data_IF_629602559918
#
_entry.id   IF_629602559918
#
_cell.length_a   1.000
_cell.length_b   1.000
_cell.length_c   1.000
_cell.angle_alpha   90.00
_cell.angle_beta   90.00
_cell.angle_gamma   90.00
#
_symmetry.space_group_name_H-M   'P 1'
#
loop_
_entity.id
_entity.type
_entity.pdbx_description
1 polymer ?
#
# COMPACT_ATOMS: atom_id res chain seq x y z
N UNK A 1 9.23 -5.23 -7.06
CA UNK A 1 8.33 -4.65 -6.54
C UNK A 1 7.40 -5.07 -5.52
N UNK A 2 7.52 -6.66 -5.24
CA UNK A 2 6.72 -6.94 -3.77
C UNK A 2 7.51 -6.13 -2.37
N UNK A 3 8.47 -5.42 -2.54
CA UNK A 3 9.51 -5.34 -1.30
C UNK A 3 9.42 -3.93 -1.28
N UNK A 4 8.86 -2.95 -1.93
CA UNK A 4 8.55 -1.73 -1.70
C UNK A 4 6.82 -1.37 -1.15
N UNK A 5 6.15 -2.03 -1.41
CA UNK A 5 4.78 -1.33 -0.25
C UNK A 5 3.92 -3.09 -0.89
N UNK A 6 2.63 -2.60 -0.64
CA UNK A 6 1.92 -4.11 -0.30
C UNK A 6 1.09 -3.84 -1.44
N UNK A 7 0.56 -2.88 -1.89
CA UNK A 7 -0.18 -2.41 -3.10
C UNK A 7 0.90 -2.93 -4.41
N UNK A 8 0.14 -2.94 -5.37
CA UNK A 8 0.50 -3.10 -6.90
C UNK A 8 1.26 -2.33 -7.65
N UNK A 9 2.59 -2.06 -7.88
CA UNK A 9 3.11 -0.75 -8.33
C UNK A 9 2.93 -1.75 -10.23
N UNK A 10 2.62 -0.90 -10.80
CA UNK A 10 3.55 -1.00 -12.32
C UNK A 10 5.52 -0.85 -12.70
N UNK A 11 5.20 0.71 -12.22
CA UNK A 11 6.70 1.07 -11.82
C UNK A 11 7.70 1.44 -10.79
N UNK A 12 8.76 1.46 -10.00
CA UNK A 12 8.90 1.74 -8.81
C UNK A 12 8.86 3.57 -8.37
N UNK A 13 8.93 4.13 -9.89
CA UNK A 13 8.68 5.67 -10.22
C UNK A 13 7.26 6.05 -9.81
N UNK A 14 6.05 5.17 -9.49
CA UNK A 14 5.28 5.72 -9.23
C UNK A 14 5.10 5.91 -7.64
N UNK A 15 5.79 5.68 -6.99
CA UNK A 15 6.13 5.66 -5.34
C UNK A 15 7.43 6.47 -5.24
N UNK A 16 8.64 5.95 -6.08
CA UNK A 16 10.11 6.31 -5.32
C UNK A 16 10.57 7.26 -6.74
N UNK A 17 11.58 7.86 -6.54
CA UNK A 17 12.01 9.33 -7.17
C UNK A 17 13.42 8.79 -6.91
N UNK A 18 14.50 9.00 -8.03
CA UNK A 18 15.89 8.35 -8.05
C UNK A 18 16.60 9.73 -7.38
N UNK A 19 17.52 9.80 -6.25
CA UNK A 19 18.32 10.20 -5.53
C UNK A 19 17.49 11.15 -4.14
N UNK A 20 16.20 10.26 -4.07
CA UNK A 20 15.20 10.20 -2.75
C UNK A 20 16.21 9.41 -1.60
N UNK A 21 16.27 9.66 -0.26
CA UNK A 21 16.75 9.21 0.84
C UNK A 21 15.58 8.78 1.22
N UNK A 22 15.68 7.13 1.57
CA UNK A 22 14.87 6.21 2.46
C UNK A 22 15.44 5.26 3.02
N UNK A 23 14.92 5.49 4.52
CA UNK A 23 15.02 4.45 5.25
C UNK A 23 14.76 2.81 4.57
N UNK A 24 15.23 1.94 4.86
CA UNK A 24 15.26 0.86 4.36
C UNK A 24 15.50 -0.41 5.57
N UNK A 25 14.71 -1.83 5.38
CA UNK A 25 15.15 -2.79 5.83
C UNK A 25 16.08 -3.67 5.40
N UNK A 26 17.14 -4.17 6.11
CA UNK A 26 17.87 -5.17 5.47
C UNK A 26 17.27 -6.45 5.80
N UNK A 27 16.75 -7.02 4.49
CA UNK A 27 16.36 -8.47 4.19
C UNK A 27 17.47 -9.85 4.30
N UNK A 28 17.86 -9.72 3.54
CA UNK A 28 19.17 -10.61 3.53
C UNK A 28 20.81 -9.88 3.05
N UNK A 29 21.82 -10.65 3.13
CA UNK A 29 22.84 -10.09 3.53
C UNK A 29 23.41 -11.61 2.80
N UNK A 30 24.32 -11.57 1.38
CA UNK A 30 24.72 -12.40 0.68
C UNK A 30 26.69 -12.23 0.94
N UNK A 31 27.42 -12.38 1.62
CA UNK A 31 28.84 -11.88 1.64
C UNK A 31 29.39 -12.69 0.40
N UNK A 32 29.24 -13.81 0.25
CA UNK A 32 30.24 -14.42 -1.09
C UNK A 32 29.71 -13.94 -2.91
N UNK A 33 28.18 -13.76 -2.70
CA UNK A 33 28.07 -12.64 -3.63
C UNK A 33 27.70 -10.92 -3.93
N UNK A 34 28.16 -10.72 -2.79
CA UNK A 34 28.55 -9.33 -2.10
C UNK A 34 26.95 -8.71 -2.29
N UNK A 35 26.00 -8.96 -1.92
CA UNK A 35 24.50 -8.64 -2.48
C UNK A 35 23.97 -8.21 -1.10
N UNK A 36 23.46 -7.23 -1.03
CA UNK A 36 22.29 -7.07 0.06
C UNK A 36 20.85 -6.77 -0.13
N UNK A 37 19.77 -7.45 0.05
CA UNK A 37 18.73 -7.46 -0.07
C UNK A 37 18.06 -6.55 0.86
N UNK A 38 17.36 -5.39 -0.09
CA UNK A 38 16.42 -4.58 1.06
C UNK A 38 14.60 -4.73 0.58
N UNK A 39 14.15 -4.24 1.92
CA UNK A 39 13.14 -3.98 1.36
C UNK A 39 12.29 -2.73 2.19
N UNK A 40 11.16 -2.34 1.91
CA UNK A 40 10.32 -0.77 2.47
C UNK A 40 9.30 -0.77 2.61
N UNK A 41 8.58 -2.05 2.41
CA UNK A 41 7.15 -2.55 2.95
C UNK A 41 6.79 -2.44 4.23
N UNK A 42 7.73 -3.20 5.02
CA UNK A 42 7.43 -3.47 6.53
C UNK A 42 7.45 -2.16 7.24
N UNK A 43 8.14 -0.98 6.47
CA UNK A 43 8.32 0.52 7.08
C UNK A 43 7.05 1.06 6.88
N UNK A 44 6.48 1.07 5.80
CA UNK A 44 5.09 1.57 5.52
C UNK A 44 3.60 0.89 6.60
N UNK A 45 4.12 0.24 7.19
CA UNK A 45 3.44 0.05 8.09
C UNK A 45 2.07 -0.88 7.79
N UNK A 46 1.29 -1.35 8.75
CA UNK A 46 0.14 -2.80 8.73
C UNK A 46 -0.58 -2.23 8.06
N UNK A 47 -2.02 -3.08 7.53
CA UNK A 47 -3.08 -3.13 7.26
C UNK A 47 -4.04 -1.89 8.35
N UNK A 48 -3.78 -2.33 9.62
CA UNK A 48 -4.65 -2.09 11.02
C UNK A 48 -3.83 -0.14 10.98
N UNK A 49 -2.40 -0.16 11.38
CA UNK A 49 -2.31 1.28 11.18
C UNK A 49 -1.60 2.07 10.18
N UNK A 50 -2.31 1.45 9.16
CA UNK A 50 -2.73 2.43 7.72
C UNK A 50 -4.15 2.67 7.93
N UNK A 51 -5.18 1.91 8.63
CA UNK A 51 -6.62 1.93 8.37
C UNK A 51 -7.25 2.87 9.08
N UNK A 52 -6.44 2.59 10.71
CA UNK A 52 -6.13 3.50 11.71
C UNK A 52 -6.31 5.04 11.22
N UNK A 53 -5.93 5.49 10.19
CA UNK A 53 -6.03 6.99 9.61
C UNK A 53 -7.65 7.09 8.88
N UNK A 54 -7.83 6.07 8.98
CA UNK A 54 -9.66 6.54 7.84
C UNK A 54 -11.05 6.19 8.51
N UNK A 55 -11.86 6.47 8.00
CA UNK A 55 -13.08 6.19 8.96
C UNK A 55 -14.27 5.59 7.72
N UNK A 56 -15.07 4.58 8.35
CA UNK A 56 -16.17 4.69 6.96
C UNK A 56 -17.06 5.95 7.00
N UNK A 57 -17.82 6.70 5.65
CA UNK A 57 -18.31 7.97 5.47
C UNK A 57 -17.15 8.56 5.20
N UNK A 58 -16.18 8.75 4.97
CA UNK A 58 -15.05 9.60 4.76
C UNK A 58 -15.24 9.82 2.81
N UNK A 59 -14.57 10.86 2.80
CA UNK A 59 -14.22 11.21 0.99
C UNK A 59 -13.01 11.51 0.69
N UNK A 60 -11.82 10.61 0.14
CA UNK A 60 -10.50 10.39 0.04
C UNK A 60 -10.01 10.53 -1.03
N UNK A 61 -8.91 11.01 -1.46
CA UNK A 61 -8.44 10.74 -2.84
C UNK A 61 -7.67 9.30 -2.63
N UNK A 62 -7.43 8.61 -3.65
CA UNK A 62 -6.80 7.12 -3.83
C UNK A 62 -6.04 7.41 -5.41
N UNK A 63 -5.98 5.85 -5.56
CA UNK A 63 -5.07 5.79 -7.09
C UNK A 63 -5.44 4.36 -7.34
N UNK A 64 -5.96 4.30 -8.61
CA UNK A 64 -6.32 3.06 -8.65
C UNK A 64 -5.09 2.25 -9.19
N UNK A 65 -4.95 0.99 -8.78
CA UNK A 65 -3.47 -0.14 -8.98
C UNK A 65 -3.82 -1.15 -10.09
N UNK A 66 -5.14 -1.54 -9.91
CA UNK A 66 -5.53 -2.88 -10.71
C UNK A 66 -6.67 -2.82 -10.67
N UNK A 67 -7.10 -3.23 -12.08
CA UNK A 67 -8.71 -3.46 -12.52
C UNK A 67 -8.74 -5.25 -12.71
N UNK A 68 -10.08 -5.69 -11.83
CA UNK A 68 -10.19 -7.66 -11.71
C UNK A 68 -11.66 -7.23 -12.40
N UNK A 69 -11.46 -8.47 -12.32
CA UNK A 69 -13.03 -9.08 -13.09
C UNK A 69 -14.51 -8.76 -12.35
N UNK A 70 -13.75 -8.88 -10.71
CA UNK A 70 -14.79 -8.43 -9.54
C UNK A 70 -14.51 -7.24 -8.83
N UNK A 71 -13.99 -6.16 -9.75
CA UNK A 71 -13.60 -4.46 -9.00
C UNK A 71 -12.79 -4.07 -9.42
N UNK A 72 -12.22 -2.73 -9.16
CA UNK A 72 -11.53 -1.91 -9.34
C UNK A 72 -10.25 -1.81 -7.39
N UNK A 73 -8.86 -2.30 -7.99
CA UNK A 73 -8.33 -1.85 -6.29
C UNK A 73 -7.54 -0.60 -6.36
N UNK A 74 -7.79 0.14 -5.65
CA UNK A 74 -7.80 1.63 -5.35
C UNK A 74 -6.92 1.71 -3.64
N UNK A 75 -5.66 2.53 -4.32
CA UNK A 75 -4.46 2.45 -3.19
C UNK A 75 -4.80 4.24 -2.26
N UNK A 76 -5.62 3.72 -1.31
CA UNK A 76 -5.73 4.93 -0.23
C UNK A 76 -4.23 5.26 0.52
N UNK A 77 -3.61 4.13 0.71
CA UNK A 77 -1.83 4.53 1.08
C UNK A 77 -0.71 3.64 0.07
N UNK A 78 0.16 3.88 0.41
CA UNK A 78 1.06 2.42 -0.49
C UNK A 78 0.74 1.07 -0.04
N UNK A 79 0.57 0.83 1.81
CA UNK A 79 0.20 -0.08 2.20
C UNK A 79 -1.37 -0.34 2.30
N UNK A 80 -2.40 0.00 1.94
CA UNK A 80 -3.70 0.24 1.86
C UNK A 80 -4.36 0.57 0.79
N UNK A 81 -4.99 -0.57 0.47
CA UNK A 81 -5.97 -1.01 -0.95
C UNK A 81 -7.52 -0.75 -0.55
N UNK A 82 -8.19 -0.53 -0.80
CA UNK A 82 -9.45 -0.70 -0.56
C UNK A 82 -10.57 -1.48 -2.55
N UNK A 83 -11.35 -1.72 -2.13
CA UNK A 83 -12.42 -2.57 -3.34
C UNK A 83 -13.32 -1.51 -4.17
N UNK A 84 -13.40 -1.09 -5.04
CA UNK A 84 -14.45 -0.51 -5.63
C UNK A 84 -15.31 -1.35 -6.95
N UNK A 85 -16.49 -0.72 -6.87
CA UNK A 85 -17.06 -1.45 -8.14
C UNK A 85 -16.44 -1.69 -9.03
N UNK A 86 -16.51 -2.32 -10.35
CA UNK A 86 -16.03 -2.41 -11.24
C UNK A 86 -16.16 -1.58 -12.40
N UNK A 87 -15.58 -1.41 -12.65
CA UNK A 87 -15.34 0.11 -13.66
C UNK A 87 -14.34 0.39 -14.82
N UNK A 88 -14.90 -0.06 -16.49
CA UNK A 88 -13.65 -0.41 -17.47
C UNK A 88 -13.13 0.96 -17.60
N UNK A 89 -13.52 2.05 -17.53
CA UNK A 89 -13.27 3.42 -17.79
C UNK A 89 -12.01 4.19 -17.33
N UNK A 90 -11.60 3.27 -15.99
CA UNK A 90 -10.63 3.17 -14.93
C UNK A 90 -9.38 3.20 -15.21
N UNK A 91 -8.37 3.41 -15.48
CA UNK A 91 -6.82 2.56 -15.92
C UNK A 91 -5.95 2.76 -14.26
N UNK A 92 -4.80 2.10 -14.26
CA UNK A 92 -4.16 1.60 -13.48
C UNK A 92 -3.02 2.58 -13.49
N UNK A 93 -2.75 4.00 -12.21
CA UNK A 93 -1.98 4.88 -11.79
C UNK A 93 -3.02 5.89 -12.04
N UNK A 94 -4.28 5.93 -12.37
CA UNK A 94 -5.30 7.13 -12.26
C UNK A 94 -6.19 7.44 -11.20
N UNK A 95 -5.58 8.95 -10.65
CA UNK A 95 -5.88 9.68 -9.29
C UNK A 95 -7.49 9.42 -9.43
N UNK A 96 -8.30 8.91 -8.15
CA UNK A 96 -9.60 9.01 -7.97
C UNK A 96 -9.97 9.51 -6.62
N UNK A 97 -11.40 10.20 -6.45
CA UNK A 97 -11.95 10.39 -5.33
C UNK A 97 -13.05 9.48 -4.75
N UNK A 98 -12.54 8.91 -3.72
CA UNK A 98 -13.41 7.97 -3.58
C UNK A 98 -14.44 8.10 -2.20
N UNK A 99 -15.50 7.59 -1.72
CA UNK A 99 -15.98 7.48 -0.69
C UNK A 99 -15.43 5.98 0.09
N UNK A 100 -15.74 5.87 1.37
CA UNK A 100 -15.37 4.63 2.27
C UNK A 100 -16.60 4.55 2.44
N UNK A 101 -16.76 2.86 2.11
CA UNK A 101 -18.72 2.75 2.44
C UNK A 101 -18.14 1.88 3.87
N UNK A 102 -17.43 1.14 3.98
CA UNK A 102 -17.12 0.61 5.07
C UNK A 102 -15.61 -0.29 4.96
N UNK A 103 -15.31 -0.11 6.77
CA UNK A 103 -13.78 -1.34 6.99
C UNK A 103 -14.12 -1.76 7.85
N UNK A 104 -13.43 -3.63 7.01
CA UNK A 104 -13.53 -4.63 7.96
C UNK A 104 -11.91 -5.29 8.54
N UNK A 105 -12.53 -4.98 9.19
CA UNK A 105 -10.32 -5.10 10.09
C UNK A 105 -9.98 -6.34 10.02
N UNK A 106 -11.71 -7.21 10.50
CA UNK A 106 -11.47 -9.25 10.74
C UNK A 106 -11.02 -9.78 8.99
N UNK A 107 -11.41 -9.22 8.33
CA UNK A 107 -10.88 -9.75 6.76
C UNK A 107 -10.26 -8.90 6.05
N UNK A 108 -9.40 -7.86 6.88
CA UNK A 108 -8.41 -6.52 5.95
C UNK A 108 -9.00 -5.88 4.46
N UNK A 109 -10.23 -5.90 4.91
CA UNK A 109 -11.55 -4.94 3.33
C UNK A 109 -11.84 -4.06 3.71
N UNK A 110 -11.72 -2.93 2.83
CA UNK A 110 -12.32 -1.74 2.64
C UNK A 110 -13.10 -1.66 1.17
N UNK A 111 -14.21 -1.42 1.63
CA UNK A 111 -15.13 -1.16 0.50
C UNK A 111 -15.22 0.23 0.32
N UNK A 112 -15.25 0.40 -0.93
CA UNK A 112 -14.92 1.80 -1.61
C UNK A 112 -15.96 2.31 -2.64
N UNK A 113 -16.43 3.06 -2.72
CA UNK A 113 -17.03 3.72 -4.08
C UNK A 113 -16.60 5.18 -5.12
N UNK A 114 -15.86 5.01 -6.42
CA UNK A 114 -15.21 6.17 -7.20
C UNK A 114 -16.50 7.00 -6.95
N UNK A 115 -16.14 8.55 -6.88
CA UNK A 115 -17.02 9.35 -7.09
C UNK A 115 -16.93 10.09 -8.09
N UNK A 116 -15.17 10.13 -8.69
CA UNK A 116 -15.24 11.14 -9.73
C UNK A 116 -13.53 11.03 -9.90
N UNK A 117 -13.14 11.02 -11.33
CA UNK A 117 -11.58 11.14 -11.39
C UNK A 117 -11.04 12.67 -10.90
N UNK A 118 -9.87 12.25 -10.53
CA UNK A 118 -9.34 13.30 -10.07
C UNK A 118 -7.82 14.06 -11.21
N UNK A 119 -7.38 15.28 -11.83
CA UNK A 119 -6.58 15.47 -12.54
C UNK A 119 -4.92 15.16 -12.10
N UNK A 120 -4.94 15.34 -11.10
CA UNK A 120 -3.88 15.05 -10.39
C UNK A 120 -4.01 15.13 -8.95
N UNK A 121 -3.09 14.28 -8.35
CA UNK A 121 -2.53 14.22 -6.65
C UNK A 121 -1.37 15.06 -6.50
N UNK A 122 -1.38 16.17 -5.19
CA UNK A 122 -0.06 16.61 -4.94
C UNK A 122 0.52 15.40 -4.16
N UNK A 123 1.97 15.91 -4.48
CA UNK A 123 2.65 14.18 -4.18
C UNK A 123 2.53 14.38 -2.64
N UNK A 124 2.40 13.19 -2.09
CA UNK A 124 2.43 12.64 -1.11
C UNK A 124 3.48 12.27 -0.40
N UNK A 125 4.28 12.71 1.10
CA UNK A 125 4.75 12.06 1.09
C UNK A 125 4.92 10.31 2.03
N UNK A 126 6.18 9.81 1.52
CA UNK A 126 5.60 8.63 2.70
C UNK A 126 6.20 8.60 3.78
N UNK A 127 4.82 8.01 4.38
CA UNK A 127 4.04 7.87 6.00
C UNK A 127 5.41 6.45 6.58
N UNK A 128 6.27 6.65 7.36
CA UNK A 128 6.82 5.65 8.01
C UNK A 128 6.42 5.16 9.48
N UNK A 129 5.63 4.11 9.49
CA UNK A 129 5.30 3.99 10.88
C UNK A 129 6.41 3.60 11.94
N UNK A 130 7.73 3.03 11.23
CA UNK A 130 9.02 2.43 12.13
C UNK A 130 10.13 3.23 11.43
N UNK A 131 10.72 3.68 11.94
CA UNK A 131 12.31 4.10 11.39
C UNK A 131 13.39 3.61 11.81
N UNK A 132 13.62 3.30 12.87
CA UNK A 132 14.49 2.54 13.62
C UNK A 132 14.22 1.41 14.66
N UNK A 133 15.35 0.79 14.67
CA UNK A 133 15.28 -0.33 15.65
C UNK A 133 15.29 -1.67 14.77
N UNK A 134 15.36 -2.96 15.32
CA UNK A 134 15.00 -4.28 14.76
C UNK A 134 13.61 -4.43 14.63
N UNK A 135 13.19 -5.89 13.13
CA UNK A 135 12.51 -6.24 13.08
C UNK A 135 12.94 -7.77 12.91
N UNK A 136 12.20 -8.60 13.67
CA UNK A 136 12.43 -10.03 13.83
C UNK A 136 11.16 -10.50 12.84
N UNK A 137 10.02 -10.05 13.03
CA UNK A 137 9.09 -11.01 12.25
C UNK A 137 7.88 -9.54 12.03
N UNK A 138 7.80 -9.57 10.74
CA UNK A 138 6.28 -8.72 10.36
C UNK A 138 5.57 -8.78 9.68
N UNK A 139 4.30 -8.92 10.52
CA UNK A 139 3.02 -9.30 9.88
C UNK A 139 1.92 -8.47 9.53
N UNK A 140 1.37 -7.98 7.70
CA UNK A 140 0.37 -6.86 6.90
C UNK A 140 -1.02 -7.31 8.00
N UNK A 141 -1.47 -8.15 8.46
CA UNK A 141 -2.64 -8.30 9.30
C UNK A 141 -2.56 -8.92 10.81
N UNK A 142 -3.63 -9.32 10.98
CA UNK A 142 -3.80 -10.20 12.33
C UNK A 142 -3.28 -11.40 12.21
N UNK A 143 -2.91 -12.23 13.28
CA UNK A 143 -2.11 -13.65 12.97
C UNK A 143 -3.62 -14.64 12.41
N UNK A 144 -4.67 -14.29 12.45
CA UNK A 144 -5.84 -15.32 11.45
C UNK A 144 -5.90 -15.00 10.43
N UNK A 145 -5.48 -13.72 9.73
CA UNK A 145 -5.85 -13.17 8.35
C UNK A 145 -4.69 -12.50 8.16
N UNK A 146 -2.95 -12.86 8.24
CA UNK A 146 -2.15 -12.20 8.19
C UNK A 146 -1.06 -13.26 6.33
N UNK A 147 -1.70 -12.90 5.51
CA UNK A 147 -1.29 -12.98 3.81
C UNK A 147 0.26 -12.63 3.54
N UNK A 148 0.58 -11.25 3.85
CA UNK A 148 1.87 -11.43 4.09
C UNK A 148 2.88 -11.52 5.36
N UNK A 149 3.98 -12.25 5.64
CA UNK A 149 4.39 -12.11 6.68
C UNK A 149 6.08 -12.15 6.48
N UNK A 150 6.69 -11.18 6.89
CA UNK A 150 8.26 -11.25 6.58
C UNK A 150 9.18 -11.74 8.23
N UNK A 151 9.89 -12.46 7.56
CA UNK A 151 10.70 -12.83 8.73
C UNK A 151 12.49 -12.55 8.01
N UNK A 152 13.11 -11.95 9.59
CA UNK A 152 14.85 -11.14 9.39
C UNK A 152 15.54 -11.87 9.96
#
# INVERSE_FOLDING_TARGET
LRDICVSRLSHPGELLRVGQRLPVVIQSLDPVRRRVGLTLRELLGTWEENAAHFCAGQTVPGIVRAQTDYGVFIALTPNLCGLAERDDTLEPGQPVCVYIRAIHPETLKLKLTVLHRLDALPPQPLAFAKTTGRLDVWRYGSRECAKIVSVF
#
